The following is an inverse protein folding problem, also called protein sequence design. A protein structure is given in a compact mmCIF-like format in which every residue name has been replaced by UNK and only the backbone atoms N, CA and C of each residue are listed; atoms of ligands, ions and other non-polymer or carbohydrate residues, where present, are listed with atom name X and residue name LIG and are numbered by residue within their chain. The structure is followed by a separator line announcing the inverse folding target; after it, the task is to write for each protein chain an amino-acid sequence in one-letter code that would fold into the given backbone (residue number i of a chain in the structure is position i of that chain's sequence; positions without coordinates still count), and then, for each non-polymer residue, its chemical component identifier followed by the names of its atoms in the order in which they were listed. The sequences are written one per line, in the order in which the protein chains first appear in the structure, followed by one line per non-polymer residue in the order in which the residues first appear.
data_IF_610769866309
#
_entry.id   IF_610769866309
#
_cell.length_a   1.000
_cell.length_b   1.000
_cell.length_c   1.000
_cell.angle_alpha   90.00
_cell.angle_beta   90.00
_cell.angle_gamma   90.00
#
_symmetry.space_group_name_H-M   'P 1'
#
loop_
_entity.id
_entity.type
_entity.pdbx_description
1 polymer ?
#
# COMPACT_ATOMS: atom_id res chain seq x y z
N UNK A 1 6.83 10.33 -11.88
CA UNK A 1 8.08 8.56 -11.52
C UNK A 1 7.86 7.31 -12.37
N UNK A 2 8.62 6.29 -12.82
CA UNK A 2 8.33 5.53 -13.63
C UNK A 2 9.19 3.99 -13.32
N UNK A 3 7.89 2.91 -12.97
CA UNK A 3 8.50 1.69 -12.43
C UNK A 3 9.41 1.20 -13.28
N UNK A 4 10.81 1.23 -12.63
CA UNK A 4 11.73 0.56 -13.50
C UNK A 4 11.71 -1.29 -13.80
N UNK A 5 10.94 -1.46 -13.22
CA UNK A 5 10.43 -3.52 -13.04
C UNK A 5 9.08 -3.16 -14.45
N UNK A 6 8.25 -2.90 -14.48
CA UNK A 6 6.79 -2.84 -15.27
C UNK A 6 6.58 -1.67 -16.51
N UNK A 7 7.46 -0.85 -16.05
CA UNK A 7 7.65 0.57 -16.80
C UNK A 7 6.36 1.39 -16.49
N UNK A 8 4.98 1.54 -15.58
CA UNK A 8 4.27 2.03 -15.29
C UNK A 8 4.76 3.47 -14.89
N UNK A 9 3.99 4.22 -15.35
CA UNK A 9 4.74 6.13 -15.24
C UNK A 9 3.48 6.51 -14.63
N UNK A 10 3.67 7.48 -13.28
CA UNK A 10 2.56 8.21 -12.61
C UNK A 10 2.58 9.12 -13.33
N UNK A 11 0.89 9.51 -13.26
CA UNK A 11 0.57 10.32 -14.27
C UNK A 11 0.22 12.10 -13.03
N UNK A 12 0.70 11.83 -12.53
CA UNK A 12 0.81 12.98 -11.34
C UNK A 12 2.01 13.43 -10.66
N UNK A 13 2.44 14.33 -10.90
CA UNK A 13 3.39 14.88 -10.00
C UNK A 13 3.50 14.46 -8.64
N UNK A 14 5.02 14.15 -8.07
CA UNK A 14 5.06 13.66 -7.12
C UNK A 14 6.26 14.35 -6.12
N UNK A 15 6.10 14.52 -5.15
CA UNK A 15 7.35 15.99 -5.00
C UNK A 15 7.95 15.30 -3.41
N UNK A 16 9.23 15.28 -3.00
CA UNK A 16 10.31 15.09 -2.24
C UNK A 16 11.13 15.85 -1.36
N UNK A 17 11.23 15.30 -0.33
CA UNK A 17 11.74 16.31 0.47
C UNK A 17 13.32 15.56 0.56
N UNK A 18 14.68 16.43 1.20
CA UNK A 18 15.73 15.64 1.32
C UNK A 18 15.77 15.52 2.85
N UNK A 19 14.97 16.22 2.88
CA UNK A 19 14.63 15.95 4.90
C UNK A 19 13.80 14.85 5.57
N UNK A 20 13.16 14.68 4.84
CA UNK A 20 12.18 13.65 5.18
C UNK A 20 12.72 12.25 4.16
N UNK A 21 12.58 11.30 5.27
CA UNK A 21 12.61 9.85 5.01
C UNK A 21 12.07 8.77 5.76
N UNK A 22 11.74 7.97 5.00
CA UNK A 22 11.09 7.20 5.45
C UNK A 22 11.58 5.46 5.46
N UNK A 23 10.98 4.74 6.09
CA UNK A 23 11.85 3.26 6.17
C UNK A 23 11.36 2.51 4.96
N UNK A 24 12.43 1.65 4.30
CA UNK A 24 11.78 0.67 2.77
C UNK A 24 11.34 -0.69 4.06
N UNK A 25 10.40 -1.25 3.61
CA UNK A 25 9.56 -2.41 4.18
C UNK A 25 10.53 -3.89 3.76
N UNK A 26 10.68 -4.36 4.68
CA UNK A 26 11.46 -5.80 4.94
C UNK A 26 13.04 -5.33 4.36
N UNK A 27 13.43 -4.03 4.53
CA UNK A 27 15.17 -3.27 4.51
C UNK A 27 15.38 -2.81 5.52
N UNK A 28 16.82 -2.80 6.07
CA UNK A 28 17.44 -1.86 6.60
C UNK A 28 17.52 -0.23 6.38
N UNK A 29 17.27 0.30 4.78
CA UNK A 29 17.33 1.14 4.24
C UNK A 29 16.31 1.93 4.34
N UNK A 30 16.48 3.44 4.33
CA UNK A 30 15.47 4.54 4.33
C UNK A 30 15.61 5.02 2.54
N UNK A 31 14.37 5.84 2.21
CA UNK A 31 13.97 6.21 0.85
C UNK A 31 12.95 8.04 0.89
N UNK A 32 12.93 8.59 0.66
CA UNK A 32 12.60 9.90 0.44
C UNK A 32 11.29 9.55 0.05
N UNK A 33 11.07 8.33 -0.11
CA UNK A 33 9.48 8.38 -1.01
C UNK A 33 9.09 7.09 -0.73
N UNK A 34 8.84 5.94 -0.63
CA UNK A 34 7.84 4.16 -0.60
C UNK A 34 7.12 4.76 -1.08
N UNK A 35 6.49 4.52 -2.62
CA UNK A 35 5.81 4.58 -3.18
C UNK A 35 5.12 2.60 -4.33
N UNK A 36 3.77 2.51 -3.50
CA UNK A 36 3.19 1.09 -4.21
C UNK A 36 3.23 1.16 -5.67
N UNK A 37 2.76 0.92 -6.40
CA UNK A 37 2.52 0.69 -7.74
C UNK A 37 1.17 0.89 -7.61
N UNK A 38 0.33 1.57 -9.13
CA UNK A 38 -0.80 1.33 -8.56
C UNK A 38 -1.89 0.07 -8.73
N UNK A 39 -0.89 -0.34 -9.49
CA UNK A 39 -1.06 -1.86 -10.59
C UNK A 39 -0.10 -3.01 -10.14
N UNK A 40 -0.14 -3.43 -8.74
CA UNK A 40 0.64 -4.63 -8.62
C UNK A 40 0.62 -5.84 -9.38
N UNK A 41 -0.52 -5.83 -10.28
CA UNK A 41 -0.34 -7.24 -11.20
C UNK A 41 0.54 -6.82 -11.97
N UNK A 42 1.29 -6.04 -12.59
CA UNK A 42 2.11 -5.26 -13.43
C UNK A 42 3.57 -5.48 -12.87
N UNK A 43 3.80 -4.71 -11.80
CA UNK A 43 5.28 -4.70 -10.85
C UNK A 43 5.03 -5.49 -9.69
N UNK A 44 4.48 -6.43 -9.04
CA UNK A 44 4.66 -7.30 -7.70
C UNK A 44 4.49 -8.62 -7.69
N UNK A 45 5.44 -9.41 -6.94
CA UNK A 45 5.88 -10.70 -6.77
C UNK A 45 4.40 -11.24 -6.34
N UNK A 46 3.55 -12.58 -7.31
CA UNK A 46 2.28 -13.07 -7.12
C UNK A 46 2.05 -13.31 -5.46
N UNK A 47 2.98 -13.96 -4.89
CA UNK A 47 2.54 -14.39 -3.59
C UNK A 47 2.17 -13.36 -2.56
N UNK A 48 2.77 -11.94 -2.68
CA UNK A 48 2.84 -10.64 -2.02
C UNK A 48 1.28 -10.15 -2.21
N UNK A 49 0.91 -10.24 -3.25
CA UNK A 49 0.08 -9.35 -3.99
C UNK A 49 -1.14 -10.39 -3.18
N UNK A 50 -1.31 -11.83 -3.18
CA UNK A 50 -2.48 -12.63 -2.51
C UNK A 50 -2.24 -12.28 -0.95
N UNK A 51 -0.91 -12.34 -0.38
CA UNK A 51 -1.09 -11.77 1.57
C UNK A 51 -2.32 -10.24 1.44
N UNK A 52 -1.68 -9.32 0.73
CA UNK A 52 -2.21 -8.19 0.87
C UNK A 52 -3.97 -7.82 0.34
N UNK A 53 -3.83 -9.39 -0.68
CA UNK A 53 -5.66 -9.45 -0.58
C UNK A 53 -6.18 -9.69 0.52
N UNK A 54 -5.60 -10.72 1.10
CA UNK A 54 -6.04 -11.35 2.37
C UNK A 54 -6.12 -10.38 3.52
N UNK A 55 -5.35 -9.54 3.69
CA UNK A 55 -5.23 -8.20 4.64
C UNK A 55 -6.02 -7.72 4.74
N UNK A 56 -6.52 -6.95 3.32
CA UNK A 56 -7.29 -6.52 3.54
C UNK A 56 -8.60 -6.46 3.47
N UNK A 57 -9.58 -7.93 3.10
CA UNK A 57 -10.62 -8.87 3.41
C UNK A 57 -10.48 -9.19 4.55
N UNK A 58 -9.21 -9.19 5.81
CA UNK A 58 -9.22 -9.18 6.81
C UNK A 58 -9.78 -7.66 8.15
N UNK A 59 -9.24 -6.67 7.05
CA UNK A 59 -9.66 -5.48 7.39
C UNK A 59 -10.95 -4.52 7.53
N UNK A 60 -11.52 -5.23 6.51
CA UNK A 60 -13.04 -4.79 6.31
C UNK A 60 -14.16 -5.46 7.07
N UNK A 61 -13.90 -6.77 6.99
CA UNK A 61 -14.66 -7.90 7.83
C UNK A 61 -14.63 -7.13 9.74
N UNK A 62 -13.37 -7.04 10.03
CA UNK A 62 -13.14 -6.27 11.59
C UNK A 62 -13.61 -4.86 11.17
N UNK A 63 -14.20 -3.84 10.67
CA UNK A 63 -14.98 -3.20 10.52
C UNK A 63 -16.19 -2.81 10.38
N UNK A 64 -16.95 -3.84 9.59
CA UNK A 64 -18.20 -4.20 9.55
C UNK A 64 -18.66 -4.41 10.53
N UNK A 65 -17.85 -5.67 11.87
CA UNK A 65 -18.15 -6.22 12.94
C UNK A 65 -18.28 -4.88 13.80
N UNK A 66 -17.52 -3.69 13.75
CA UNK A 66 -17.68 -2.49 14.59
C UNK A 66 -18.92 -1.55 14.42
N UNK A 67 -18.95 -1.93 13.20
CA UNK A 67 -20.27 -0.90 12.36
C UNK A 67 -21.53 -1.89 12.69
N UNK A 68 -21.64 -3.22 13.35
CA UNK A 68 -22.88 -3.98 13.46
C UNK A 68 -22.89 -3.55 15.24
N UNK A 69 -21.84 -3.34 15.96
CA UNK A 69 -21.74 -3.35 17.64
C UNK A 69 -22.07 -2.56 18.16
N UNK A 70 -22.25 -0.99 16.74
CA UNK A 70 -22.62 0.81 17.14
C UNK A 70 -24.05 0.42 16.87
N UNK A 71 -24.67 -0.21 15.99
CA UNK A 71 -26.05 -0.13 15.93
C UNK A 71 -27.01 -0.58 16.90
N UNK A 72 -26.60 -1.83 17.60
CA UNK A 72 -27.04 -2.64 18.36
C UNK A 72 -27.80 -1.85 20.18
N UNK A 73 -26.66 -1.01 20.07
CA UNK A 73 -26.69 0.06 21.47
C UNK A 73 -27.76 1.47 21.25
N UNK A 74 -29.23 1.16 20.87
CA UNK A 74 -30.15 2.40 20.93
C UNK A 74 -31.17 1.22 21.30
#
# INVERSE_FOLDING_TARGET
VKCGNCGEVTEKESYVMLGEVVPIPKSRSQANLVQKPVDYSLCGDKEEQQKLSYDKEQQEKLSDDKEAGEREVI
#
